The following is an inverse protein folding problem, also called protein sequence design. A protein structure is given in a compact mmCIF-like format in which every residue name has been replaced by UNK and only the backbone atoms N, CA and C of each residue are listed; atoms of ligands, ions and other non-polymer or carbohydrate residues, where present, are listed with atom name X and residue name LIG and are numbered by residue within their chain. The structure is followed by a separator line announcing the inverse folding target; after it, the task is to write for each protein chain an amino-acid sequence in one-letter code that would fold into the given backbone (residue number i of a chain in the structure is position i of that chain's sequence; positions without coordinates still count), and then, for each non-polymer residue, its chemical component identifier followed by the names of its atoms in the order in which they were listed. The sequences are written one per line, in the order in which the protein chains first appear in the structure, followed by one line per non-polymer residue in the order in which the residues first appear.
data_IF_047068683915
#
_entry.id   IF_047068683915
#
_cell.length_a   1.000
_cell.length_b   1.000
_cell.length_c   1.000
_cell.angle_alpha   90.00
_cell.angle_beta   90.00
_cell.angle_gamma   90.00
#
_symmetry.space_group_name_H-M   'P 1'
#
loop_
_entity.id
_entity.type
_entity.pdbx_description
1 polymer ?
#
# COMPACT_ATOMS: atom_id res chain seq x y z
N UNK A 1 -28.93 18.87 -11.07
CA UNK A 1 -29.10 17.54 -9.91
C UNK A 1 -27.44 17.20 -9.36
N UNK A 2 -27.38 17.85 -8.24
CA UNK A 2 -25.61 17.13 -7.75
C UNK A 2 -25.82 15.86 -7.71
N UNK A 3 -25.37 14.83 -7.95
CA UNK A 3 -25.70 13.16 -7.39
C UNK A 3 -24.84 13.53 -5.74
N UNK A 4 -26.11 12.58 -5.38
CA UNK A 4 -25.39 12.37 -3.81
C UNK A 4 -24.24 11.13 -3.97
N UNK A 5 -22.72 11.59 -4.26
CA UNK A 5 -21.53 10.90 -4.32
C UNK A 5 -21.66 10.08 -3.27
N UNK A 6 -21.67 8.91 -2.72
CA UNK A 6 -21.92 7.88 -1.80
C UNK A 6 -20.45 8.36 -1.35
N UNK A 7 -20.02 7.93 0.24
CA UNK A 7 -18.56 8.22 0.57
C UNK A 7 -17.76 6.63 -0.06
N UNK A 8 -16.68 7.23 0.12
CA UNK A 8 -15.49 6.21 -1.02
C UNK A 8 -15.70 5.35 -0.16
N UNK A 9 -16.00 4.87 1.53
CA UNK A 9 -15.88 3.51 2.12
C UNK A 9 -17.23 2.93 1.36
N UNK A 10 -18.77 3.49 0.96
CA UNK A 10 -19.49 3.17 0.89
C UNK A 10 -19.40 2.20 -0.35
N UNK A 11 -18.20 2.51 -1.07
CA UNK A 11 -18.34 2.42 -2.82
C UNK A 11 -18.02 1.26 -2.62
N UNK A 12 -17.18 0.11 -1.87
CA UNK A 12 -16.37 -0.92 -1.88
C UNK A 12 -17.67 -2.25 -1.19
N UNK A 13 -18.16 -3.13 -2.43
CA UNK A 13 -18.83 -3.83 -1.91
C UNK A 13 -17.97 -5.50 -1.82
N UNK A 14 -16.91 -5.55 -2.21
CA UNK A 14 -16.57 -7.08 -2.50
C UNK A 14 -15.70 -7.66 -1.26
N UNK A 15 -15.49 -7.28 0.08
CA UNK A 15 -14.81 -7.74 0.93
C UNK A 15 -15.02 -9.13 0.89
N UNK A 16 -15.93 -9.69 0.78
CA UNK A 16 -16.09 -11.60 1.03
C UNK A 16 -15.76 -12.42 0.04
N UNK A 17 -15.12 -11.37 -1.17
CA UNK A 17 -14.46 -12.01 -2.52
C UNK A 17 -12.95 -12.16 -2.76
N UNK A 18 -12.44 -11.94 -1.40
CA UNK A 18 -10.96 -11.60 -1.27
C UNK A 18 -10.54 -12.94 -0.76
N UNK A 19 -9.51 -13.61 -1.70
CA UNK A 19 -8.85 -14.36 -0.58
C UNK A 19 -8.00 -14.30 0.92
N UNK A 20 -7.67 -13.40 0.81
CA UNK A 20 -6.86 -12.62 2.48
C UNK A 20 -8.21 -12.82 3.24
N UNK A 21 -9.36 -12.36 3.07
CA UNK A 21 -10.13 -12.48 3.69
C UNK A 21 -10.84 -13.57 5.01
N UNK A 22 -10.61 -14.46 3.27
CA UNK A 22 -11.34 -16.09 3.88
C UNK A 22 -9.62 -16.75 4.55
N UNK A 23 -8.33 -16.41 4.32
CA UNK A 23 -7.51 -17.07 4.97
C UNK A 23 -7.03 -16.41 6.38
N UNK A 24 -8.18 -15.13 7.14
CA UNK A 24 -8.02 -14.74 8.33
C UNK A 24 -8.97 -15.35 9.63
N UNK A 25 -8.47 -15.07 10.42
CA UNK A 25 -9.54 -15.54 11.50
C UNK A 25 -10.15 -13.54 11.67
N UNK A 26 -11.25 -13.80 11.75
CA UNK A 26 -12.04 -11.58 12.59
C UNK A 26 -11.13 -11.55 13.60
N UNK A 27 -10.93 -10.20 13.98
CA UNK A 27 -10.16 -9.54 15.17
C UNK A 27 -11.51 -10.30 15.80
N UNK A 28 -10.68 -9.82 17.52
CA UNK A 28 -11.15 -10.21 18.89
C UNK A 28 -11.58 -9.03 19.65
N UNK A 29 -11.54 -7.89 19.01
CA UNK A 29 -12.20 -6.96 19.36
C UNK A 29 -14.30 -7.15 19.33
N UNK A 30 -14.92 -6.46 20.45
CA UNK A 30 -15.95 -6.41 20.66
C UNK A 30 -16.71 -4.59 20.78
N UNK A 31 -15.95 -4.47 20.40
CA UNK A 31 -15.91 -2.65 20.99
C UNK A 31 -17.13 -2.01 19.97
N UNK A 32 -17.68 -1.42 20.75
CA UNK A 32 -18.95 -0.44 20.39
C UNK A 32 -19.13 0.73 20.75
N UNK A 33 -19.07 2.16 20.04
CA UNK A 33 -19.31 3.26 20.43
C UNK A 33 -20.70 3.57 20.44
N UNK A 34 -21.30 3.32 21.53
CA UNK A 34 -22.53 3.56 22.71
C UNK A 34 -22.49 4.82 23.43
N UNK A 35 -21.93 5.64 23.72
CA UNK A 35 -21.37 6.57 24.12
C UNK A 35 -20.71 7.37 24.01
N UNK A 36 -20.31 8.76 24.13
CA UNK A 36 -19.12 9.78 24.01
C UNK A 36 -18.03 9.35 24.61
N UNK A 37 -16.45 9.52 24.21
CA UNK A 37 -15.07 9.28 24.54
C UNK A 37 -14.49 10.20 25.07
N UNK A 38 -13.56 9.77 25.86
CA UNK A 38 -12.30 10.78 26.09
C UNK A 38 -11.12 10.04 25.68
N UNK A 39 -9.83 10.57 24.69
CA UNK A 39 -9.06 9.40 24.71
C UNK A 39 -7.48 10.34 24.20
N UNK A 40 -6.37 9.98 25.12
CA UNK A 40 -5.50 10.90 24.67
C UNK A 40 -5.14 11.00 23.15
N UNK A 41 -5.01 10.18 22.33
CA UNK A 41 -5.03 10.08 20.83
C UNK A 41 -6.34 9.08 20.19
N UNK A 42 -6.73 9.85 18.86
CA UNK A 42 -7.63 9.20 18.73
C UNK A 42 -7.10 8.43 16.71
N UNK A 43 -7.09 7.36 16.13
CA UNK A 43 -7.09 7.33 15.11
C UNK A 43 -7.80 6.26 14.02
N UNK A 44 -7.95 7.20 12.92
CA UNK A 44 -8.87 7.67 11.83
C UNK A 44 -8.22 6.13 10.57
N UNK A 45 -8.92 4.80 10.38
CA UNK A 45 -8.50 4.43 9.59
C UNK A 45 -7.57 2.74 10.24
N UNK A 46 -8.43 1.63 9.80
CA UNK A 46 -8.03 0.88 9.88
C UNK A 46 -7.41 -0.35 9.75
N UNK A 47 -5.98 0.54 8.70
CA UNK A 47 -5.33 0.20 7.91
C UNK A 47 -4.01 0.10 8.18
N UNK A 48 -2.58 -0.50 7.79
CA UNK A 48 -1.38 -0.74 8.56
C UNK A 48 -1.01 0.99 9.44
N UNK A 49 -0.77 2.18 8.34
CA UNK A 49 -1.08 3.23 9.28
C UNK A 49 -1.53 3.48 10.23
N UNK A 50 -2.85 3.18 10.30
CA UNK A 50 -3.51 3.32 11.84
C UNK A 50 -3.28 2.30 12.73
N UNK A 51 -2.94 1.14 12.30
CA UNK A 51 -2.94 -0.12 13.27
C UNK A 51 -1.04 0.23 13.64
N UNK A 52 -0.13 0.22 12.46
CA UNK A 52 0.69 0.68 13.34
C UNK A 52 1.18 1.64 14.56
N UNK A 53 0.08 3.33 13.53
CA UNK A 53 0.17 4.74 15.20
C UNK A 53 -0.17 3.61 16.35
N UNK A 54 -1.47 3.24 16.28
CA UNK A 54 -2.19 2.84 17.55
C UNK A 54 -1.35 1.99 18.34
N UNK A 55 -0.98 1.00 18.11
CA UNK A 55 -0.23 0.00 18.32
C UNK A 55 1.47 0.97 19.50
N UNK A 56 2.20 1.44 18.73
CA UNK A 56 3.66 2.10 18.88
C UNK A 56 2.92 3.28 20.00
N UNK A 57 2.13 4.55 20.15
CA UNK A 57 1.37 4.49 20.61
C UNK A 57 0.93 4.58 22.08
N UNK A 58 0.08 3.41 22.04
CA UNK A 58 -0.10 2.73 23.50
C UNK A 58 1.14 1.95 24.03
N UNK A 59 1.86 1.81 23.32
CA UNK A 59 3.48 1.15 24.31
C UNK A 59 3.83 2.15 24.67
N UNK A 60 3.90 3.64 24.42
CA UNK A 60 3.64 4.50 25.36
C UNK A 60 3.47 5.32 26.48
N UNK A 61 2.36 4.47 26.50
CA UNK A 61 1.13 4.41 27.48
C UNK A 61 0.04 6.04 27.37
N UNK A 62 -0.04 5.64 26.07
CA UNK A 62 -1.46 7.01 26.19
C UNK A 62 -2.72 6.33 25.95
N UNK A 63 -3.59 6.52 26.43
CA UNK A 63 -5.19 6.30 25.81
C UNK A 63 -5.40 6.36 24.08
N UNK A 64 -5.76 5.26 23.52
CA UNK A 64 -6.02 5.35 22.51
C UNK A 64 -6.93 4.75 21.91
N UNK A 65 -7.92 5.17 21.24
CA UNK A 65 -9.14 4.71 20.53
C UNK A 65 -8.63 4.88 18.99
N UNK A 66 -9.46 2.99 17.86
CA UNK A 66 -9.32 3.47 16.80
C UNK A 66 -10.25 3.28 16.41
N UNK A 67 -11.01 4.17 15.12
CA UNK A 67 -11.71 4.03 14.39
C UNK A 67 -11.77 3.77 12.98
N UNK A 68 -12.14 2.60 12.49
CA UNK A 68 -12.69 1.93 11.05
C UNK A 68 -13.71 2.01 10.72
N UNK A 69 -14.16 2.90 9.35
CA UNK A 69 -15.32 2.61 9.23
C UNK A 69 -16.22 1.97 8.73
N UNK A 70 -15.37 0.26 7.94
CA UNK A 70 -15.96 -0.93 7.93
C UNK A 70 -15.65 -1.78 9.03
N UNK A 71 -14.37 -2.76 8.24
CA UNK A 71 -13.45 -3.95 8.90
C UNK A 71 -12.08 -3.37 8.88
N UNK A 72 -11.40 -3.51 9.57
CA UNK A 72 -9.36 -3.77 9.97
C UNK A 72 -9.74 -4.53 8.46
N UNK A 73 -8.44 -3.87 7.56
CA UNK A 73 -8.21 -4.13 6.89
C UNK A 73 -8.89 -3.92 5.23
N UNK A 74 -10.13 -3.54 5.24
CA UNK A 74 -11.21 -3.34 4.29
C UNK A 74 -10.66 -2.19 3.02
N UNK A 75 -9.66 -1.29 3.69
CA UNK A 75 -9.02 -0.31 2.39
C UNK A 75 -7.97 -1.38 2.27
N UNK A 76 -6.68 -0.25 1.35
CA UNK A 76 -5.56 -1.05 0.43
C UNK A 76 -4.38 -1.80 1.50
N UNK A 77 -5.12 -1.87 2.48
CA UNK A 77 -3.62 -2.49 3.45
C UNK A 77 -4.16 -4.13 3.44
N UNK A 78 -5.33 -4.35 3.59
CA UNK A 78 -6.09 -5.61 3.53
C UNK A 78 -6.18 -5.96 1.94
N UNK A 79 -5.43 -5.44 1.19
CA UNK A 79 -5.97 -6.04 -0.74
C UNK A 79 -5.12 -5.86 -1.57
N UNK A 80 -3.73 -5.43 -1.04
CA UNK A 80 -2.75 -5.06 -2.03
C UNK A 80 -1.75 -6.80 -2.77
N UNK A 81 -0.79 -6.43 -3.41
CA UNK A 81 -0.14 -7.35 -3.91
C UNK A 81 0.63 -8.04 -2.89
N UNK A 82 0.77 -7.83 -1.63
CA UNK A 82 1.65 -8.25 -0.92
C UNK A 82 3.39 -8.21 -0.96
N UNK A 83 3.78 -6.84 -1.73
CA UNK A 83 5.11 -6.84 -2.27
C UNK A 83 6.03 -6.01 -0.87
N UNK A 84 6.60 -6.53 -0.11
CA UNK A 84 7.29 -5.62 1.03
C UNK A 84 8.40 -5.23 0.15
N UNK A 85 9.05 -4.10 -0.44
CA UNK A 85 9.80 -3.66 -0.93
C UNK A 85 10.75 -2.44 -0.10
N UNK A 86 12.06 -2.52 -0.58
CA UNK A 86 12.68 -1.18 0.14
C UNK A 86 12.31 -0.21 -0.75
N UNK A 87 12.93 1.03 0.19
CA UNK A 87 13.49 2.08 -0.80
C UNK A 87 11.92 3.39 -1.40
N UNK A 88 11.87 3.65 -2.18
CA UNK A 88 10.37 4.06 -2.42
C UNK A 88 9.69 3.76 -3.38
N UNK A 89 8.59 4.50 -3.66
CA UNK A 89 8.08 4.00 -5.74
C UNK A 89 8.65 4.94 -6.39
N UNK A 90 9.70 5.77 -6.39
CA UNK A 90 10.52 6.08 -7.78
C UNK A 90 11.69 5.90 -7.18
N UNK A 91 12.78 5.81 -8.48
CA UNK A 91 13.86 5.08 -8.94
C UNK A 91 15.02 5.56 -7.70
N UNK A 92 16.17 5.93 -7.16
CA UNK A 92 16.85 6.61 -6.23
C UNK A 92 17.47 8.03 -6.65
N UNK A 93 17.55 7.52 -8.48
CA UNK A 93 18.35 9.16 -9.05
C UNK A 93 17.14 9.84 -9.74
N UNK A 94 15.92 9.50 -9.85
CA UNK A 94 14.75 10.53 -9.39
C UNK A 94 14.83 11.04 -8.42
N UNK A 95 15.20 10.45 -7.19
CA UNK A 95 14.65 11.42 -6.01
C UNK A 95 16.07 12.36 -5.91
N UNK A 96 17.33 11.48 -6.14
CA UNK A 96 18.44 12.53 -6.02
C UNK A 96 18.12 13.93 -6.59
N UNK A 97 17.45 13.94 -8.10
CA UNK A 97 17.49 15.06 -8.88
C UNK A 97 15.94 15.69 -8.23
N UNK A 98 15.12 15.66 -7.87
CA UNK A 98 14.33 16.02 -7.16
C UNK A 98 14.28 16.53 -6.00
N UNK A 99 15.11 16.09 -5.26
CA UNK A 99 15.30 16.15 -3.69
C UNK A 99 16.27 16.64 -3.31
N UNK A 100 17.79 16.40 -4.03
CA UNK A 100 19.32 16.50 -3.61
C UNK A 100 19.27 15.29 -3.02
N UNK A 101 20.75 15.21 -2.92
CA UNK A 101 21.66 13.39 -2.58
C UNK A 101 21.14 13.49 -1.26
N UNK A 102 21.16 14.53 -0.40
CA UNK A 102 21.65 14.04 1.39
C UNK A 102 19.53 13.66 1.35
N UNK A 103 18.88 14.52 0.93
CA UNK A 103 17.58 14.39 0.99
C UNK A 103 17.07 12.79 0.70
N UNK A 104 17.50 12.66 -0.48
CA UNK A 104 17.40 11.45 -1.08
C UNK A 104 18.03 10.06 -0.04
N UNK A 105 19.17 10.23 0.18
CA UNK A 105 19.76 9.68 0.83
C UNK A 105 19.47 9.07 2.30
N UNK A 106 18.20 10.24 3.10
CA UNK A 106 17.66 9.67 3.77
C UNK A 106 16.62 9.17 4.05
N UNK A 107 16.11 9.33 2.63
CA UNK A 107 14.93 8.84 2.42
C UNK A 107 15.34 7.34 1.84
N UNK A 108 16.07 6.99 1.35
CA UNK A 108 16.87 5.82 1.31
C UNK A 108 16.96 5.05 2.60
N UNK A 109 17.68 5.71 3.35
CA UNK A 109 17.84 4.90 4.46
C UNK A 109 15.97 4.75 5.50
N UNK A 110 15.78 5.78 5.21
CA UNK A 110 14.56 5.51 5.58
C UNK A 110 13.50 4.34 4.89
N UNK A 111 13.34 3.68 3.73
CA UNK A 111 13.11 2.88 3.26
C UNK A 111 14.05 1.55 3.43
N UNK A 112 14.73 1.20 3.63
CA UNK A 112 15.85 -0.14 4.22
C UNK A 112 14.95 -0.34 5.78
N UNK A 113 15.17 0.73 6.67
CA UNK A 113 14.57 0.60 7.85
C UNK A 113 13.10 0.23 7.55
N UNK A 114 12.16 0.77 7.08
CA UNK A 114 11.21 0.21 6.57
C UNK A 114 10.54 -1.05 6.76
N UNK A 115 11.42 -1.76 6.35
CA UNK A 115 11.59 -3.36 5.80
C UNK A 115 12.09 -4.12 6.88
N UNK A 116 13.26 -3.68 7.36
CA UNK A 116 13.50 -3.67 8.35
C UNK A 116 12.32 -4.20 9.82
N UNK A 117 11.84 -3.36 10.06
CA UNK A 117 11.35 -2.56 11.30
C UNK A 117 10.39 -3.73 11.21
N UNK A 118 9.58 -4.06 9.95
CA UNK A 118 8.45 -4.77 9.54
C UNK A 118 8.97 -6.27 9.79
N UNK A 119 10.51 -6.69 9.52
CA UNK A 119 10.61 -8.29 9.51
C UNK A 119 11.04 -8.42 11.23
N UNK A 120 11.78 -7.35 11.98
CA UNK A 120 11.83 -7.54 13.18
C UNK A 120 10.17 -7.85 14.25
N UNK A 121 9.39 -6.89 13.70
CA UNK A 121 7.75 -7.11 14.51
C UNK A 121 7.26 -8.44 13.55
N UNK A 122 7.70 -8.92 12.87
CA UNK A 122 7.17 -10.21 12.15
C UNK A 122 7.85 -11.44 13.43
N UNK A 123 9.45 -10.97 13.20
CA UNK A 123 10.04 -11.81 14.21
C UNK A 123 9.82 -11.98 15.55
N UNK A 124 9.65 -11.05 16.22
CA UNK A 124 9.54 -10.63 17.65
C UNK A 124 8.22 -10.88 18.35
N UNK A 125 7.36 -11.32 17.81
CA UNK A 125 6.21 -11.45 17.83
C UNK A 125 5.37 -12.64 17.15
N UNK A 126 6.29 -13.33 16.29
CA UNK A 126 6.31 -14.89 15.76
C UNK A 126 5.20 -15.02 15.24
N UNK A 127 4.86 -13.98 13.75
CA UNK A 127 3.49 -13.34 13.32
C UNK A 127 3.81 -14.21 12.02
N UNK A 128 2.72 -15.37 11.71
CA UNK A 128 2.48 -16.13 10.52
C UNK A 128 1.42 -15.35 9.32
N UNK A 129 2.68 -14.53 8.59
CA UNK A 129 2.13 -14.03 7.32
C UNK A 129 2.74 -14.20 6.09
N UNK A 130 2.92 -15.39 6.21
CA UNK A 130 3.49 -16.55 4.83
C UNK A 130 4.54 -15.78 4.14
N UNK A 131 5.60 -15.29 5.26
CA UNK A 131 7.18 -14.54 5.04
C UNK A 131 8.03 -15.30 3.55
N UNK A 132 7.52 -14.76 2.38
CA UNK A 132 8.68 -15.50 1.11
C UNK A 132 9.89 -14.09 1.04
N UNK A 133 11.31 -14.75 0.50
CA UNK A 133 12.06 -13.95 0.25
C UNK A 133 12.61 -13.66 -1.47
N UNK A 134 12.66 -12.22 -1.44
CA UNK A 134 12.69 -11.66 -3.08
C UNK A 134 11.30 -11.59 -3.70
N UNK A 135 11.82 -10.50 -4.42
CA UNK A 135 11.00 -9.40 -5.20
C UNK A 135 11.55 -9.05 -6.36
N UNK A 136 11.53 -9.70 -7.95
CA UNK A 136 11.64 -9.56 -9.26
C UNK A 136 10.92 -8.71 -9.62
N UNK A 137 11.78 -7.08 -10.57
CA UNK A 137 11.22 -6.44 -11.55
C UNK A 137 11.81 -7.45 -13.08
N UNK A 138 10.70 -8.03 -13.41
CA UNK A 138 10.53 -8.14 -14.81
C UNK A 138 10.75 -7.27 -16.21
N UNK A 139 11.52 -7.02 -16.78
CA UNK A 139 11.61 -6.76 -17.93
C UNK A 139 11.26 -6.94 -19.11
N UNK A 140 10.30 -5.92 -19.39
CA UNK A 140 9.04 -6.35 -20.96
C UNK A 140 9.87 -5.94 -21.74
N UNK A 141 10.81 -4.77 -21.94
CA UNK A 141 11.21 -4.10 -22.93
C UNK A 141 12.76 -4.33 -23.29
N UNK A 142 13.51 -4.48 -24.59
CA UNK A 142 14.87 -4.56 -24.43
C UNK A 142 16.09 -4.06 -24.29
N UNK A 143 15.33 -2.68 -23.83
CA UNK A 143 16.50 -1.47 -22.97
C UNK A 143 16.13 -2.20 -21.43
N UNK A 144 15.50 -2.60 -20.76
CA UNK A 144 15.31 -2.79 -19.61
C UNK A 144 16.63 -2.83 -18.84
N UNK A 145 17.37 -4.31 -19.30
CA UNK A 145 18.56 -4.98 -18.69
C UNK A 145 19.44 -4.11 -18.95
N UNK A 146 19.65 -3.21 -19.99
CA UNK A 146 20.55 -1.72 -19.44
C UNK A 146 20.22 -1.02 -18.52
N UNK A 147 19.06 -0.63 -17.96
CA UNK A 147 18.30 0.22 -17.26
C UNK A 147 18.74 -0.60 -15.73
N UNK A 148 18.89 -1.90 -15.55
CA UNK A 148 19.01 -2.96 -14.68
C UNK A 148 20.24 -2.82 -14.32
N UNK A 149 21.29 -2.72 -15.15
CA UNK A 149 22.66 -2.98 -14.73
C UNK A 149 22.92 -1.79 -14.22
N UNK A 150 22.25 -0.63 -14.92
CA UNK A 150 22.93 0.65 -14.40
C UNK A 150 22.26 1.44 -13.00
N UNK A 151 21.58 0.72 -12.93
CA UNK A 151 20.27 1.24 -11.49
C UNK A 151 21.25 -0.11 -10.14
N UNK A 152 21.28 -1.10 -10.65
CA UNK A 152 22.31 -2.17 -9.63
C UNK A 152 23.54 -1.72 -9.34
N UNK A 153 24.00 -1.22 -10.74
CA UNK A 153 25.80 -0.68 -10.58
C UNK A 153 25.87 0.54 -9.82
N UNK A 154 25.27 1.30 -9.87
CA UNK A 154 24.94 2.82 -9.35
C UNK A 154 24.43 2.66 -7.80
N UNK A 155 23.66 1.68 -7.34
CA UNK A 155 23.29 1.69 -5.91
C UNK A 155 24.18 0.87 -5.40
N UNK A 156 24.79 0.39 -5.77
CA UNK A 156 26.11 -0.57 -5.36
C UNK A 156 27.08 0.57 -4.90
N UNK A 157 27.82 1.11 -5.91
CA UNK A 157 28.82 2.00 -5.71
C UNK A 157 28.15 3.34 -5.36
N UNK A 158 27.39 4.14 -4.67
CA UNK A 158 26.64 4.93 -4.06
C UNK A 158 25.79 4.74 -2.71
N UNK A 159 25.74 3.44 -2.49
CA UNK A 159 24.20 3.43 -1.37
C UNK A 159 25.02 2.23 -0.57
N UNK A 160 25.77 1.71 -1.14
CA UNK A 160 26.39 0.25 -1.14
C UNK A 160 25.25 -0.73 -0.82
N UNK A 161 24.69 -0.83 -1.78
CA UNK A 161 23.68 -1.80 -2.06
C UNK A 161 23.91 -3.35 -2.96
N UNK A 162 24.38 -4.30 -2.55
CA UNK A 162 24.92 -5.35 -3.04
C UNK A 162 23.88 -6.51 -3.24
N UNK A 163 22.54 -6.05 -3.02
CA UNK A 163 21.30 -6.87 -2.80
C UNK A 163 20.34 -7.60 -4.20
N UNK A 164 21.18 -6.82 -5.20
CA UNK A 164 20.53 -7.11 -6.64
C UNK A 164 21.48 -8.14 -7.53
N UNK A 165 20.40 -9.06 -7.93
CA UNK A 165 21.17 -9.64 -8.83
C UNK A 165 20.16 -9.53 -10.49
N UNK A 166 20.93 -9.19 -11.46
CA UNK A 166 20.50 -9.51 -12.78
C UNK A 166 20.72 -10.64 -13.42
N UNK A 167 18.95 -10.66 -14.20
CA UNK A 167 18.67 -11.86 -15.23
C UNK A 167 18.40 -11.24 -16.31
N UNK A 168 19.80 -12.11 -17.17
CA UNK A 168 19.45 -11.93 -19.01
C UNK A 168 18.25 -12.74 -19.26
N UNK A 169 18.09 -12.45 -20.71
CA UNK A 169 16.88 -13.33 -21.12
C UNK A 169 16.83 -14.83 -20.81
N UNK A 170 17.51 -15.40 -20.77
CA UNK A 170 17.98 -17.15 -20.33
C UNK A 170 17.47 -17.47 -19.75
N UNK A 171 18.41 -16.04 -18.51
CA UNK A 171 18.27 -16.69 -16.90
C UNK A 171 16.34 -15.87 -16.61
N UNK A 172 16.12 -15.32 -17.20
CA UNK A 172 14.77 -14.76 -16.65
C UNK A 172 13.41 -15.94 -17.08
N UNK A 173 13.68 -16.62 -18.40
CA UNK A 173 13.32 -17.46 -18.76
C UNK A 173 13.04 -19.12 -18.30
N UNK A 174 14.57 -18.76 -17.61
CA UNK A 174 14.35 -19.98 -16.48
C UNK A 174 13.73 -20.09 -15.19
N UNK A 175 14.03 -18.61 -14.83
CA UNK A 175 13.19 -18.47 -13.54
C UNK A 175 11.87 -18.45 -13.54
N UNK A 176 11.28 -17.13 -14.43
CA UNK A 176 9.81 -17.11 -14.72
C UNK A 176 9.03 -18.54 -16.22
N UNK A 177 7.93 -19.44 -16.52
CA UNK A 177 7.92 -20.22 -17.39
C UNK A 177 7.02 -18.67 -18.08
N UNK A 178 7.73 -17.41 -18.91
CA UNK A 178 6.49 -16.69 -19.80
C UNK A 178 7.88 -16.37 -20.45
N UNK A 179 7.31 -16.37 -21.72
CA UNK A 179 7.96 -15.86 -22.76
C UNK A 179 8.55 -14.00 -22.85
N UNK A 180 7.45 -13.36 -22.24
CA UNK A 180 7.22 -12.05 -22.54
C UNK A 180 8.31 -11.21 -21.81
N UNK A 181 9.35 -11.41 -20.78
CA UNK A 181 10.09 -11.07 -20.11
C UNK A 181 11.61 -10.81 -21.43
N UNK A 182 12.46 -10.10 -20.75
CA UNK A 182 13.39 -10.01 -21.75
C UNK A 182 14.67 -10.07 -20.85
N UNK A 183 14.49 -9.48 -19.79
CA UNK A 183 15.25 -9.37 -18.51
C UNK A 183 14.94 -9.39 -17.26
N UNK A 184 15.76 -9.34 -16.15
CA UNK A 184 15.23 -8.68 -14.47
C UNK A 184 15.97 -8.69 -13.67
N UNK A 185 15.48 -7.94 -12.61
CA UNK A 185 16.46 -7.33 -11.53
C UNK A 185 15.71 -7.92 -10.40
N UNK A 186 16.42 -9.44 -9.43
CA UNK A 186 15.99 -9.55 -8.35
C UNK A 186 16.00 -8.66 -7.47
N UNK A 187 15.61 -8.14 -6.11
CA UNK A 187 16.20 -7.66 -4.98
C UNK A 187 16.05 -8.82 -4.05
N UNK A 188 17.11 -9.25 -3.33
CA UNK A 188 17.50 -9.86 -2.15
C UNK A 188 17.19 -9.07 -0.66
N UNK A 189 16.50 -7.66 -0.75
CA UNK A 189 16.20 -7.11 0.52
C UNK A 189 14.77 -6.88 0.80
N UNK A 190 14.13 -7.48 -0.35
CA UNK A 190 12.61 -7.63 -0.46
C UNK A 190 11.77 -8.76 0.02
N UNK A 191 10.69 -8.85 0.15
CA UNK A 191 9.81 -9.89 0.50
C UNK A 191 8.31 -9.74 -0.24
N UNK A 192 7.88 -11.04 0.14
CA UNK A 192 6.53 -11.18 -0.35
C UNK A 192 5.75 -11.57 0.61
N UNK A 193 4.32 -11.08 1.34
CA UNK A 193 3.94 -11.42 2.72
C UNK A 193 2.11 -12.09 2.01
N UNK A 194 1.44 -12.41 2.88
CA UNK A 194 -0.02 -12.13 3.29
C UNK A 194 -0.16 -10.86 4.29
N UNK A 195 -0.75 -9.62 3.56
CA UNK A 195 -0.28 -8.27 3.94
C UNK A 195 -1.60 -8.34 4.79
N UNK A 196 -2.76 -8.93 5.07
CA UNK A 196 -3.70 -9.40 5.60
C UNK A 196 -3.57 -9.61 6.88
N UNK A 197 -2.86 -11.10 7.17
CA UNK A 197 -2.13 -11.71 8.20
C UNK A 197 -1.59 -11.14 8.67
N UNK A 198 -0.50 -10.14 8.76
CA UNK A 198 0.14 -9.29 8.56
C UNK A 198 -0.73 -8.05 9.66
N UNK A 199 -1.86 -7.43 9.25
CA UNK A 199 -2.16 -6.44 9.42
C UNK A 199 -3.25 -6.88 11.16
N UNK A 200 -3.93 -8.13 10.78
CA UNK A 200 -4.58 -8.94 11.40
C UNK A 200 -3.38 -8.89 12.81
N UNK A 201 -1.99 -9.63 12.66
CA UNK A 201 -1.54 -9.97 13.94
C UNK A 201 -0.98 -8.47 14.95
N UNK A 202 -1.28 -7.90 13.88
CA UNK A 202 -0.38 -5.96 14.43
C UNK A 202 -1.82 -5.77 15.28
N UNK A 203 -3.30 -5.55 14.64
CA UNK A 203 -3.92 -5.34 15.66
C UNK A 203 -4.17 -6.02 16.93
N UNK A 204 -4.23 -7.60 17.11
CA UNK A 204 -3.83 -8.16 17.81
C UNK A 204 -3.27 -7.70 18.94
N UNK A 205 -1.67 -7.49 18.74
CA UNK A 205 -0.79 -6.68 19.52
C UNK A 205 -1.68 -5.39 19.75
N UNK A 206 -2.16 -4.33 18.79
CA UNK A 206 -2.33 -3.40 19.68
C UNK A 206 -3.54 -3.72 20.57
N UNK A 207 -4.56 -4.47 20.65
CA UNK A 207 -5.44 -4.99 21.71
C UNK A 207 -5.05 -5.39 22.76
N UNK A 208 -3.80 -6.17 22.93
CA UNK A 208 -3.12 -6.63 23.74
C UNK A 208 -2.57 -5.29 24.36
N UNK A 209 -2.46 -4.30 23.81
CA UNK A 209 -1.08 -3.18 24.17
C UNK A 209 -3.14 -2.19 25.06
N UNK A 210 -4.08 -2.65 24.82
CA UNK A 210 -5.65 -1.94 25.48
C UNK A 210 -5.99 -0.62 24.50
N UNK A 211 -5.61 -0.82 23.21
CA UNK A 211 -5.97 -0.12 22.27
C UNK A 211 -7.79 -0.32 22.13
N UNK A 212 -8.91 0.55 22.07
CA UNK A 212 -9.91 0.39 22.26
C UNK A 212 -10.14 0.23 19.98
N UNK A 213 -10.83 -0.67 19.77
CA UNK A 213 -11.12 -0.82 18.32
C UNK A 213 -12.36 -1.04 18.19
N UNK A 214 -12.97 0.66 16.83
CA UNK A 214 -14.10 0.56 16.79
C UNK A 214 -14.41 0.46 14.94
N UNK A 215 -14.96 -0.91 14.62
CA UNK A 215 -15.06 -1.08 13.45
C UNK A 215 -16.81 -0.50 13.14
N UNK A 216 -16.95 -0.69 12.06
CA UNK A 216 -18.39 0.19 11.47
C UNK A 216 -18.75 1.31 11.99
N UNK A 217 -17.75 2.26 11.94
CA UNK A 217 -18.17 3.66 13.04
C UNK A 217 -16.84 4.70 11.53
N UNK A 218 -17.80 5.32 10.64
CA UNK A 218 -17.55 5.92 10.06
C UNK A 218 -16.86 7.70 10.90
N UNK A 219 -15.71 8.10 10.93
CA UNK A 219 -15.42 9.11 11.28
C UNK A 219 -16.36 10.07 10.41
N UNK A 220 -17.11 11.07 10.54
CA UNK A 220 -17.88 12.43 9.46
C UNK A 220 -17.51 13.60 9.78
N UNK A 221 -16.62 13.88 10.87
CA UNK A 221 -16.23 15.47 11.19
C UNK A 221 -15.12 15.78 11.69
N UNK A 222 -13.87 16.56 11.76
CA UNK A 222 -13.09 17.16 12.87
C UNK A 222 -12.87 18.32 13.24
N UNK A 223 -13.48 18.64 14.48
CA UNK A 223 -13.94 19.89 14.86
C UNK A 223 -12.46 20.35 15.87
N UNK A 224 -11.92 21.47 15.01
CA UNK A 224 -10.64 22.26 15.68
C UNK A 224 -11.18 23.35 17.09
N UNK A 225 -10.69 22.44 18.37
CA UNK A 225 -11.05 22.93 19.11
C UNK A 225 -10.01 23.93 20.02
N UNK A 226 -9.98 24.50 21.17
CA UNK A 226 -8.44 25.69 21.13
C UNK A 226 -7.22 24.27 21.82
N UNK A 227 -7.63 23.18 22.80
CA UNK A 227 -6.56 22.34 23.34
C UNK A 227 -6.94 20.77 22.73
N UNK A 228 -8.21 20.70 21.71
CA UNK A 228 -8.08 19.29 21.57
C UNK A 228 -8.78 19.30 20.32
N UNK A 229 -9.17 18.03 19.39
CA UNK A 229 -9.96 18.21 18.46
C UNK A 229 -11.52 17.51 19.18
N UNK A 230 -12.29 18.01 18.22
CA UNK A 230 -13.50 17.45 18.63
C UNK A 230 -13.90 16.41 17.02
N UNK A 231 -14.15 14.88 17.72
CA UNK A 231 -14.39 14.11 16.63
C UNK A 231 -15.16 13.53 16.33
N UNK A 232 -16.25 13.66 15.95
CA UNK A 232 -17.50 13.25 14.98
C UNK A 232 -17.89 12.07 14.31
N UNK A 233 -18.81 10.87 15.08
CA UNK A 233 -18.98 9.80 14.67
C UNK A 233 -20.56 9.13 14.91
N UNK A 234 -21.24 9.50 14.21
CA UNK A 234 -22.84 9.45 13.85
C UNK A 234 -23.19 10.27 15.31
N UNK A 235 -23.80 9.74 15.93
CA UNK A 235 -24.74 10.55 17.27
C UNK A 235 -23.56 10.47 18.73
N UNK A 236 -22.77 10.09 18.33
CA UNK A 236 -21.09 10.41 19.10
C UNK A 236 -20.22 10.79 18.97
N UNK A 237 -19.44 11.55 20.08
CA UNK A 237 -18.41 12.72 19.82
C UNK A 237 -17.33 12.09 20.52
N UNK A 238 -16.02 12.10 20.48
CA UNK A 238 -14.54 11.73 20.81
C UNK A 238 -13.70 12.87 20.82
N UNK A 239 -13.76 13.19 22.20
CA UNK A 239 -12.25 14.40 22.68
C UNK A 239 -11.13 13.60 22.61
N UNK A 240 -10.09 14.43 21.77
CA UNK A 240 -8.53 13.80 21.96
C UNK A 240 -7.70 15.08 21.65
N UNK A 241 -6.88 15.22 22.07
CA UNK A 241 -5.84 15.39 22.60
C UNK A 241 -5.00 15.99 20.92
N UNK A 242 -4.85 14.73 20.60
CA UNK A 242 -3.90 14.26 19.12
C UNK A 242 -5.08 13.11 18.34
N UNK A 243 -5.07 13.74 17.08
CA UNK A 243 -5.73 12.92 15.71
C UNK A 243 -4.92 12.20 15.04
N UNK A 244 -4.62 11.24 14.64
CA UNK A 244 -3.96 10.29 13.47
C UNK A 244 -4.79 9.90 12.25
N UNK A 245 -4.65 10.37 11.35
CA UNK A 245 -5.41 10.14 9.99
C UNK A 245 -4.39 9.31 8.73
N UNK A 246 -4.86 7.67 9.22
CA UNK A 246 -4.32 6.76 7.98
C UNK A 246 -5.28 6.71 6.91
N UNK A 247 -6.39 7.55 6.62
CA UNK A 247 -7.29 6.69 5.48
C UNK A 247 -6.94 6.38 3.99
N UNK A 248 -5.33 7.12 4.25
CA UNK A 248 -5.38 6.65 2.41
C UNK A 248 -6.01 7.11 1.39
N UNK A 249 -6.67 6.54 0.37
CA UNK A 249 -7.22 6.51 -0.61
C UNK A 249 -8.76 6.87 -0.43
N UNK A 250 -9.22 7.00 0.90
CA UNK A 250 -10.40 7.04 1.41
C UNK A 250 -10.95 8.30 2.55
N UNK A 251 -9.70 9.24 1.93
CA UNK A 251 -9.72 10.35 2.94
C UNK A 251 -10.93 10.83 2.55
N UNK A 252 -11.87 11.02 1.50
CA UNK A 252 -12.55 12.06 0.77
C UNK A 252 -12.75 13.86 1.39
N UNK A 253 -13.47 14.37 2.27
CA UNK A 253 -13.30 15.69 2.42
C UNK A 253 -12.42 15.62 4.06
N UNK A 254 -12.11 14.89 4.88
CA UNK A 254 -12.03 14.67 6.06
C UNK A 254 -11.19 16.05 6.46
N UNK A 255 -9.98 15.72 5.51
CA UNK A 255 -9.04 16.57 6.25
C UNK A 255 -9.06 17.94 5.44
N UNK A 256 -10.00 18.45 4.32
CA UNK A 256 -10.24 19.22 3.35
C UNK A 256 -9.52 19.10 2.26
N UNK A 257 -8.68 20.23 1.48
CA UNK A 257 -8.65 20.26 0.61
C UNK A 257 -6.86 19.20 0.21
N UNK A 258 -6.53 18.81 1.47
CA UNK A 258 -5.72 17.87 1.13
C UNK A 258 -6.20 16.27 0.59
N UNK A 259 -7.76 16.07 0.32
CA UNK A 259 -7.91 15.20 -0.47
C UNK A 259 -8.10 15.42 -1.97
N UNK A 260 -7.71 16.33 -2.58
CA UNK A 260 -6.97 16.95 -4.03
C UNK A 260 -5.31 16.72 -4.05
N UNK A 261 -4.55 16.08 -3.24
CA UNK A 261 -3.11 15.78 -3.66
C UNK A 261 -2.75 14.45 -3.67
N UNK A 262 -3.92 13.71 -3.91
CA UNK A 262 -3.84 12.21 -4.61
C UNK A 262 -5.17 12.19 -5.67
N UNK A 263 -5.06 10.73 -6.32
CA UNK A 263 -5.94 10.41 -7.31
C UNK A 263 -6.17 9.13 -6.16
N UNK A 264 -7.11 8.99 -6.19
CA UNK A 264 -8.15 7.38 -5.87
C UNK A 264 -7.91 7.05 -6.84
N UNK A 265 -7.09 5.21 -7.33
CA UNK A 265 -7.02 4.50 -8.14
C UNK A 265 -7.53 3.31 -7.71
N UNK A 266 -8.62 2.78 -8.08
CA UNK A 266 -8.55 1.18 -7.90
C UNK A 266 -7.73 0.20 -9.13
N UNK A 267 -7.13 -0.90 -8.34
CA UNK A 267 -6.50 -1.61 -9.01
C UNK A 267 -7.27 -3.06 -7.90
N UNK A 268 -7.15 -4.36 -9.02
CA UNK A 268 -8.36 -5.80 -9.33
C UNK A 268 -7.08 -6.66 -9.30
N UNK A 269 -7.16 -7.49 -8.68
CA UNK A 269 -6.55 -8.97 -7.74
C UNK A 269 -7.34 -10.48 -8.03
N UNK A 270 -6.85 -11.24 -8.96
CA UNK A 270 -7.70 -12.67 -8.85
C UNK A 270 -6.93 -13.30 -7.96
N UNK A 271 -7.56 -14.61 -7.33
CA UNK A 271 -6.42 -15.41 -6.93
C UNK A 271 -7.27 -17.13 -7.59
N UNK A 272 -6.43 -17.95 -8.20
CA UNK A 272 -6.62 -19.53 -8.43
C UNK A 272 -7.66 -20.05 -7.87
N UNK A 273 -7.74 -21.16 -8.01
CA UNK A 273 -7.45 -22.40 -7.76
C UNK A 273 -5.93 -22.46 -7.02
N UNK A 274 -5.91 -23.90 -5.72
CA UNK A 274 -4.44 -24.32 -5.26
C UNK A 274 -3.85 -24.63 -6.91
N UNK A 275 -2.78 -24.35 -7.19
CA UNK A 275 -1.78 -25.26 -8.16
C UNK A 275 -1.27 -26.38 -7.71
N UNK A 276 -0.92 -26.34 -6.19
CA UNK A 276 0.11 -26.86 -5.21
C UNK A 276 1.24 -26.26 -6.06
N UNK A 277 2.46 -27.10 -5.55
CA UNK A 277 3.98 -26.34 -5.31
C UNK A 277 4.91 -27.06 -6.29
N UNK A 278 4.20 -27.76 -7.14
CA UNK A 278 5.38 -28.77 -8.12
C UNK A 278 4.67 -27.41 -9.16
N UNK A 279 3.34 -27.43 -9.71
CA UNK A 279 2.76 -26.44 -10.82
C UNK A 279 3.28 -24.89 -9.91
N UNK A 280 3.37 -24.52 -9.23
CA UNK A 280 3.72 -23.16 -9.16
C UNK A 280 5.24 -22.96 -9.28
N UNK A 281 6.18 -24.25 -8.59
CA UNK A 281 7.37 -23.55 -9.27
C UNK A 281 8.38 -24.50 -10.52
N UNK A 282 6.76 -24.55 -10.76
CA UNK A 282 6.99 -24.82 -12.70
C UNK A 282 6.84 -23.56 -13.56
N UNK A 283 6.38 -22.52 -13.20
CA UNK A 283 5.90 -20.99 -13.28
C UNK A 283 6.76 -20.08 -12.72
N UNK A 284 7.24 -19.69 -11.17
CA UNK A 284 8.08 -19.51 -10.80
C UNK A 284 8.85 -19.88 -9.91
N UNK A 285 10.18 -19.93 -10.38
CA UNK A 285 11.06 -21.15 -9.89
C UNK A 285 11.31 -20.89 -8.23
N UNK A 286 12.04 -20.17 -8.19
CA UNK A 286 12.15 -19.60 -6.61
C UNK A 286 11.07 -18.85 -5.66
N UNK A 287 9.78 -18.94 -6.42
CA UNK A 287 8.57 -18.25 -5.60
C UNK A 287 9.20 -16.75 -5.46
N UNK A 288 9.69 -16.09 -6.02
CA UNK A 288 9.62 -14.55 -6.04
C UNK A 288 7.97 -14.07 -6.25
N UNK A 289 8.10 -12.60 -5.56
CA UNK A 289 7.01 -11.77 -6.58
C UNK A 289 7.83 -11.13 -7.33
N UNK A 290 6.80 -10.90 -8.43
CA UNK A 290 7.51 -10.35 -9.78
C UNK A 290 5.97 -9.06 -10.13
N UNK A 291 6.63 -8.38 -10.48
CA UNK A 291 5.99 -7.02 -10.97
C UNK A 291 6.63 -6.44 -12.26
N UNK A 292 6.12 -6.07 -13.30
CA UNK A 292 7.25 -5.94 -14.59
C UNK A 292 7.44 -4.13 -14.45
N UNK A 293 7.90 -3.92 -15.97
CA UNK A 293 8.17 -2.81 -16.08
C UNK A 293 7.26 -1.51 -17.43
N UNK A 294 6.11 -2.57 -17.67
CA UNK A 294 5.12 -1.16 -18.02
C UNK A 294 4.43 -0.25 -17.02
N UNK A 295 3.79 0.89 -17.50
CA UNK A 295 3.53 2.07 -17.09
C UNK A 295 2.14 1.12 -16.18
N UNK A 296 1.07 0.28 -16.63
CA UNK A 296 0.13 0.08 -16.05
C UNK A 296 0.77 -1.81 -15.97
N UNK A 297 1.34 -1.90 -14.52
CA UNK A 297 2.17 -2.75 -13.93
C UNK A 297 1.06 -4.42 -13.80
N UNK A 298 1.36 -5.62 -14.35
CA UNK A 298 1.13 -6.73 -13.60
C UNK A 298 2.02 -7.27 -12.37
N UNK A 299 1.37 -7.48 -11.23
CA UNK A 299 2.08 -7.82 -10.83
C UNK A 299 1.84 -9.61 -9.74
N UNK A 300 2.36 -10.32 -9.62
CA UNK A 300 2.08 -11.37 -9.01
C UNK A 300 2.81 -12.52 -8.32
N UNK A 301 2.70 -13.27 -7.37
CA UNK A 301 3.16 -14.07 -6.70
C UNK A 301 2.22 -15.08 -6.04
N UNK A 302 2.60 -16.70 -5.49
CA UNK A 302 1.82 -17.04 -4.91
C UNK A 302 1.54 -17.34 -2.91
N UNK A 303 0.33 -17.64 -3.22
CA UNK A 303 0.09 -17.99 -1.74
C UNK A 303 0.48 -18.89 -0.92
N UNK A 304 0.20 -18.62 0.16
CA UNK A 304 0.79 -20.00 0.91
C UNK A 304 0.55 -21.40 0.72
N UNK A 305 -0.85 -21.69 -0.32
CA UNK A 305 -1.39 -22.62 -0.56
C UNK A 305 -0.93 -22.89 -2.10
N UNK A 306 -0.40 -22.00 -2.58
CA UNK A 306 0.02 -21.92 -3.79
C UNK A 306 -1.20 -21.64 -4.85
N UNK A 307 -1.70 -20.76 -4.99
CA UNK A 307 -2.44 -19.82 -5.59
C UNK A 307 -1.83 -18.77 -6.20
N UNK A 308 -1.72 -18.90 -7.70
CA UNK A 308 -1.38 -17.86 -8.04
C UNK A 308 -2.45 -16.15 -7.77
N UNK A 309 -2.14 -15.51 -6.78
CA UNK A 309 -2.63 -14.26 -6.88
C UNK A 309 -2.11 -13.17 -7.76
N UNK A 310 -2.95 -12.71 -8.98
CA UNK A 310 -2.63 -11.89 -10.06
C UNK A 310 -3.06 -10.64 -9.70
N UNK A 311 -2.69 -9.90 -9.61
CA UNK A 311 -3.01 -8.25 -9.53
C UNK A 311 -2.60 -7.44 -11.12
N UNK A 312 -3.79 -7.02 -11.73
CA UNK A 312 -2.95 -6.32 -12.98
C UNK A 312 -3.88 -4.99 -13.42
N UNK A 313 -3.94 -4.28 -14.06
CA UNK A 313 -4.95 -3.03 -14.71
C UNK A 313 -5.23 -2.16 -13.72
N UNK A 314 -6.10 -0.80 -13.92
CA UNK A 314 -6.86 -0.09 -13.00
C UNK A 314 -7.30 0.28 -13.23
N UNK A 315 -8.46 1.35 -12.85
CA UNK A 315 -9.76 2.01 -13.14
C UNK A 315 -9.47 3.54 -12.38
N UNK A 316 -10.18 4.37 -12.95
CA UNK A 316 -10.49 5.72 -12.34
C UNK A 316 -11.44 6.36 -12.10
N UNK A 317 -12.12 5.35 -11.61
CA UNK A 317 -14.04 5.36 -11.93
C UNK A 317 -14.12 5.43 -10.34
N UNK A 318 -15.12 6.20 -9.28
CA UNK A 318 -15.40 5.85 -8.31
C UNK A 318 -16.18 4.82 -8.04
N UNK A 319 -16.53 3.71 -8.71
CA UNK A 319 -17.43 2.37 -8.75
C UNK A 319 -15.76 1.28 -8.80
N UNK A 320 -16.33 0.24 -8.67
CA UNK A 320 -15.27 -1.00 -9.19
C UNK A 320 -15.92 -1.05 -10.26
N UNK A 321 -15.08 -1.71 -11.25
CA UNK A 321 -15.99 -2.77 -12.30
C UNK A 321 -16.45 -3.90 -11.90
N UNK A 322 -17.77 -4.15 -12.37
CA UNK A 322 -18.66 -5.05 -12.51
C UNK A 322 -18.03 -6.40 -12.73
N UNK A 323 -17.45 -6.75 -13.83
CA UNK A 323 -16.39 -7.77 -14.27
C UNK A 323 -14.93 -7.84 -13.99
N UNK A 324 -14.58 -7.23 -12.79
CA UNK A 324 -13.23 -7.40 -12.59
C UNK A 324 -12.15 -8.46 -12.60
N UNK A 325 -13.03 -9.83 -12.68
CA UNK A 325 -12.24 -10.89 -12.78
C UNK A 325 -12.04 -11.56 -14.20
N UNK A 326 -12.90 -11.21 -15.29
CA UNK A 326 -12.59 -11.57 -16.57
C UNK A 326 -11.81 -10.08 -16.84
N UNK A 327 -11.54 -8.88 -16.17
CA UNK A 327 -10.74 -7.91 -16.58
C UNK A 327 -8.88 -8.57 -16.43
N UNK A 328 -8.97 -8.53 -14.88
CA UNK A 328 -7.30 -9.60 -14.68
C UNK A 328 -6.99 -11.02 -15.31
N UNK A 329 -7.92 -11.61 -15.32
CA UNK A 329 -7.54 -12.93 -16.26
C UNK A 329 -7.32 -12.79 -17.98
N UNK A 330 -7.23 -11.84 -18.15
CA UNK A 330 -7.00 -11.16 -19.79
C UNK A 330 -5.51 -11.37 -19.88
N UNK A 331 -5.20 -10.41 -18.57
CA UNK A 331 -3.96 -9.89 -18.39
C UNK A 331 -2.78 -10.95 -18.03
N UNK A 332 -3.64 -12.08 -16.91
CA UNK A 332 -3.22 -13.09 -16.59
C UNK A 332 -2.69 -14.35 -17.66
N UNK A 333 -3.23 -14.11 -18.73
CA UNK A 333 -3.39 -15.54 -19.52
C UNK A 333 -2.26 -14.67 -20.99
N UNK A 334 -2.18 -13.30 -20.89
CA UNK A 334 -0.82 -13.11 -21.94
C UNK A 334 0.24 -13.25 -21.01
N UNK A 335 0.52 -13.78 -19.56
CA UNK A 335 1.70 -14.09 -19.37
C UNK A 335 1.74 -15.39 -18.84
N UNK A 336 0.60 -16.13 -19.04
CA UNK A 336 0.87 -17.27 -18.89
C UNK A 336 -0.34 -17.71 -19.48
N UNK A 337 0.24 -18.39 -20.17
CA UNK A 337 -1.63 -18.79 -21.43
C UNK A 337 -1.60 -20.33 -20.49
N UNK A 338 -0.63 -20.82 -19.93
CA UNK A 338 -0.72 -22.12 -19.42
C UNK A 338 -1.96 -21.90 -18.24
N UNK A 339 -2.21 -20.84 -17.03
CA UNK A 339 -2.94 -21.22 -16.07
C UNK A 339 -4.77 -21.28 -17.07
N UNK A 340 -4.69 -20.81 -18.56
CA UNK A 340 -6.00 -20.85 -18.61
C UNK A 340 -7.18 -22.16 -18.30
N UNK A 341 -6.48 -23.20 -18.21
CA UNK A 341 -7.43 -24.51 -17.62
C UNK A 341 -7.94 -24.13 -16.16
N UNK A 342 -7.46 -23.41 -15.66
CA UNK A 342 -7.39 -23.38 -14.22
C UNK A 342 -8.45 -22.60 -13.75
N UNK A 343 -9.27 -22.67 -12.55
CA UNK A 343 -10.03 -22.06 -11.93
C UNK A 343 -10.06 -20.51 -11.14
N UNK A 344 -10.07 -19.80 -11.25
CA UNK A 344 -10.30 -18.22 -10.64
C UNK A 344 -11.46 -18.38 -9.18
N UNK A 345 -11.18 -18.79 -7.67
CA UNK A 345 -12.15 -19.18 -6.76
C UNK A 345 -12.32 -17.36 -6.23
N UNK A 346 -11.01 -16.69 -6.82
CA UNK A 346 -11.05 -15.32 -5.59
C UNK A 346 -10.69 -14.22 -6.80
N UNK A 347 -11.86 -13.00 -6.70
CA UNK A 347 -11.40 -11.57 -7.14
C UNK A 347 -12.05 -10.51 -6.71
N UNK A 348 -11.15 -9.60 -6.17
CA UNK A 348 -11.86 -8.64 -5.34
C UNK A 348 -10.69 -6.97 -6.16
N UNK A 349 -10.90 -5.78 -5.28
CA UNK A 349 -10.29 -4.83 -6.00
C UNK A 349 -10.04 -3.60 -4.71
N UNK A 350 -9.11 -3.19 -5.06
CA UNK A 350 -8.86 -2.06 -3.73
C UNK A 350 -8.64 -0.91 -4.47
N UNK A 351 -8.62 0.46 -3.79
CA UNK A 351 -8.54 2.05 -3.77
C UNK A 351 -7.21 2.39 -3.08
N UNK A 352 -6.15 2.79 -3.71
CA UNK A 352 -5.21 3.51 -3.40
C UNK A 352 -4.71 4.72 -4.06
N UNK A 353 -4.53 5.82 -2.77
CA UNK A 353 -4.06 6.97 -3.38
C UNK A 353 -2.99 7.44 -3.75
N UNK A 354 -2.49 7.66 -5.01
CA UNK A 354 -1.50 8.02 -5.82
C UNK A 354 -1.47 9.06 -6.27
N UNK A 355 -0.16 9.84 -5.72
CA UNK A 355 0.82 11.27 -5.52
C UNK A 355 0.98 11.93 -6.86
N UNK A 356 0.68 12.80 -7.20
CA UNK A 356 1.29 13.10 -8.70
C UNK A 356 3.15 12.67 -8.58
N UNK A 357 3.52 12.86 -7.23
CA UNK A 357 5.19 13.27 -7.48
C UNK A 357 5.57 11.24 -7.41
N UNK A 358 4.19 10.28 -7.37
CA UNK A 358 4.23 9.23 -6.70
C UNK A 358 5.17 9.22 -5.10
N UNK A 359 5.42 10.24 -4.37
CA UNK A 359 6.07 9.93 -3.48
C UNK A 359 4.87 9.98 -1.94
N UNK A 360 5.18 9.07 -0.84
CA UNK A 360 4.67 9.22 0.26
C UNK A 360 4.20 10.81 1.19
N UNK A 361 2.80 11.06 1.46
CA UNK A 361 2.78 12.28 2.07
C UNK A 361 2.66 12.38 3.67
N UNK A 362 3.06 13.23 4.68
CA UNK A 362 3.48 12.76 5.76
C UNK A 362 2.85 14.57 6.40
N UNK A 363 2.58 14.85 7.06
CA UNK A 363 2.58 16.38 7.74
C UNK A 363 1.52 16.04 8.75
N UNK A 364 1.12 17.52 9.33
CA UNK A 364 0.35 18.10 10.03
C UNK A 364 -0.84 19.16 10.18
N UNK A 365 -1.44 19.03 11.17
CA UNK A 365 -2.67 20.25 11.00
C UNK A 365 -3.10 20.80 12.11
N UNK A 366 -4.01 21.95 12.24
CA UNK A 366 -4.53 22.29 13.71
C UNK A 366 -3.67 22.67 15.11
N UNK A 367 -2.15 23.12 14.41
CA UNK A 367 -1.20 23.57 15.35
C UNK A 367 -1.13 22.06 15.69
N UNK A 368 -0.46 21.02 14.86
CA UNK A 368 0.21 19.47 15.23
C UNK A 368 -0.60 18.68 15.99
N UNK A 369 -1.82 19.31 16.32
CA UNK A 369 -3.26 18.16 16.85
C UNK A 369 -3.35 17.06 15.77
N UNK A 370 -3.36 17.44 14.49
CA UNK A 370 -3.93 16.18 13.74
C UNK A 370 -2.22 16.14 12.91
N UNK A 371 -2.14 14.57 12.78
CA UNK A 371 -0.88 14.29 12.10
C UNK A 371 -1.51 13.21 11.08
N UNK A 372 -0.87 13.14 10.00
CA UNK A 372 -1.53 12.49 8.79
C UNK A 372 -0.25 11.95 7.84
N UNK A 373 -0.66 10.51 7.49
CA UNK A 373 0.43 9.49 6.49
C UNK A 373 -0.24 9.12 5.81
N UNK A 374 -0.48 9.34 4.20
CA UNK A 374 -1.12 8.45 3.35
C UNK A 374 -0.46 9.06 1.87
N UNK A 375 -0.85 8.44 0.50
CA UNK A 375 -0.65 8.83 -0.34
C UNK A 375 0.94 8.09 -1.34
N UNK A 376 1.10 6.47 -0.96
CA UNK A 376 1.97 5.30 -0.88
C UNK A 376 2.37 5.46 -2.38
N UNK A 377 1.35 5.80 -2.76
CA UNK A 377 1.41 5.88 -4.55
C UNK A 377 1.57 4.13 -4.92
N UNK A 378 1.20 3.37 -4.43
CA UNK A 378 1.19 1.65 -4.56
C UNK A 378 3.06 0.98 -3.99
N UNK A 379 3.88 1.85 -3.39
CA UNK A 379 4.36 1.35 -2.28
C UNK A 379 4.12 1.32 -0.78
N UNK A 380 3.09 1.10 0.03
CA UNK A 380 2.90 1.49 1.39
C UNK A 380 2.84 0.62 2.17
N UNK A 381 3.43 -0.68 1.92
CA UNK A 381 3.71 -2.33 2.84
C UNK A 381 4.51 -1.69 3.98
N UNK A 382 6.07 -1.28 3.46
CA UNK A 382 6.56 -1.65 4.74
C UNK A 382 6.28 0.14 4.82
N UNK A 383 6.99 1.05 4.32
CA UNK A 383 6.38 2.61 4.86
C UNK A 383 5.23 2.84 5.55
N UNK A 384 4.22 2.13 5.47
CA UNK A 384 2.86 2.28 6.17
C UNK A 384 2.90 1.79 7.70
N UNK A 385 3.68 0.91 7.93
CA UNK A 385 4.29 0.45 9.35
C UNK A 385 5.45 1.45 9.63
N UNK A 386 6.68 1.64 8.74
CA UNK A 386 7.26 2.50 9.77
C UNK A 386 6.43 3.91 9.89
N UNK A 387 5.64 4.60 9.23
CA UNK A 387 4.84 5.21 9.34
C UNK A 387 4.33 5.62 10.79
N UNK A 388 4.01 4.21 10.87
CA UNK A 388 3.16 4.68 12.41
C UNK A 388 4.17 4.64 14.00
N UNK A 389 5.18 4.07 13.55
CA UNK A 389 6.31 4.47 14.46
C UNK A 389 6.58 5.68 14.41
N UNK A 390 6.88 6.45 13.44
CA UNK A 390 7.22 7.82 13.22
C UNK A 390 6.13 8.61 13.45
N UNK A 391 4.90 8.64 13.66
CA UNK A 391 3.80 9.21 14.21
C UNK A 391 3.96 9.18 15.25
N UNK A 392 3.98 8.24 16.18
CA UNK A 392 4.17 8.07 17.75
C UNK A 392 5.81 8.23 17.97
N UNK A 393 6.63 8.49 17.82
CA UNK A 393 7.90 9.22 17.90
C UNK A 393 7.48 11.05 17.68
N UNK A 394 6.65 11.15 16.45
CA UNK A 394 6.88 12.82 16.54
C UNK A 394 5.44 13.17 18.02
N UNK A 395 4.91 12.21 17.91
CA UNK A 395 3.62 12.91 19.08
C UNK A 395 4.57 12.84 20.90
N UNK A 396 5.52 12.31 21.05
CA UNK A 396 6.44 12.44 22.08
C UNK A 396 7.78 13.48 21.77
N UNK A 397 7.85 14.50 20.72
CA UNK A 397 8.66 15.37 20.55
C UNK A 397 9.94 14.67 19.46
N UNK A 398 10.26 13.92 18.99
CA UNK A 398 10.88 13.04 18.00
C UNK A 398 10.10 12.95 16.54
N UNK A 399 10.87 14.10 16.02
CA UNK A 399 10.80 14.43 14.47
C UNK A 399 11.11 14.61 13.58
N UNK A 400 12.66 13.69 13.73
CA UNK A 400 13.58 14.00 12.46
C UNK A 400 13.23 13.98 11.26
N UNK A 401 13.05 12.24 11.34
CA UNK A 401 12.84 11.00 10.06
C UNK A 401 11.04 11.44 9.60
N UNK A 402 10.06 11.77 10.39
CA UNK A 402 8.88 12.13 10.20
C UNK A 402 8.94 13.43 9.26
N UNK A 403 10.02 14.28 9.75
CA UNK A 403 9.82 15.65 8.83
C UNK A 403 10.83 15.59 7.64
N UNK A 404 11.53 14.36 7.60
CA UNK A 404 11.86 13.90 6.22
C UNK A 404 11.28 13.98 5.01
N UNK A 405 10.13 12.78 5.62
CA UNK A 405 8.92 12.78 4.90
C UNK A 405 7.90 14.12 4.43
N UNK A 406 8.08 14.70 5.63
CA UNK A 406 7.37 16.55 4.92
C UNK A 406 7.92 17.56 4.87
N UNK A 407 9.15 17.21 4.34
CA UNK A 407 9.50 18.11 3.33
C UNK A 407 9.32 17.54 2.28
N UNK A 408 9.18 16.50 1.48
CA UNK A 408 8.67 16.28 0.25
C UNK A 408 7.16 17.22 -0.38
N UNK A 409 7.76 18.47 -1.43
CA UNK A 409 7.20 18.78 -1.83
C UNK A 409 5.82 18.32 -3.08
N UNK A 410 4.73 18.83 -2.49
CA UNK A 410 3.54 17.72 -2.96
C UNK A 410 2.50 19.11 -4.10
N UNK A 411 2.17 18.55 -5.44
CA UNK A 411 1.43 19.51 -6.25
C UNK A 411 -0.08 19.11 -6.29
N UNK A 412 -0.80 19.90 -5.56
CA UNK A 412 -2.29 19.79 -5.41
C UNK A 412 -3.21 19.72 -7.14
N UNK A 413 -3.56 18.98 -7.78
CA UNK A 413 -4.60 18.74 -8.53
C UNK A 413 -5.37 19.68 -8.86
N UNK A 414 -5.02 20.71 -9.74
CA UNK A 414 -5.87 22.04 -10.16
C UNK A 414 -7.13 21.89 -10.38
N UNK A 415 -8.08 22.59 -9.77
CA UNK A 415 -9.56 22.09 -10.54
C UNK A 415 -10.59 20.89 -9.63
N UNK A 416 -9.67 20.58 -8.56
CA UNK A 416 -10.00 19.66 -7.86
C UNK A 416 -10.64 18.28 -8.24
N UNK A 417 -11.82 17.71 -7.70
CA UNK A 417 -12.65 16.67 -8.09
C UNK A 417 -12.96 16.56 -9.93
N UNK A 418 -12.71 18.22 -10.56
CA UNK A 418 -13.21 18.32 -11.84
C UNK A 418 -12.36 18.22 -12.70
N UNK A 419 -11.42 18.45 -12.50
CA UNK A 419 -9.68 18.32 -13.69
C UNK A 419 -9.48 16.84 -13.34
N UNK A 420 -9.07 16.50 -11.94
CA UNK A 420 -8.68 15.06 -11.61
C UNK A 420 -8.95 14.24 -12.80
N UNK A 421 -10.14 13.91 -13.23
CA UNK A 421 -10.28 12.89 -14.39
C UNK A 421 -9.81 13.16 -15.85
N UNK A 422 -9.85 14.42 -16.04
CA UNK A 422 -9.44 14.47 -17.47
C UNK A 422 -7.83 14.44 -17.28
N UNK A 423 -7.08 15.48 -16.44
CA UNK A 423 -5.68 15.28 -16.46
C UNK A 423 -5.04 14.03 -16.77
N UNK A 424 -5.40 12.87 -15.61
CA UNK A 424 -5.43 11.85 -15.56
C UNK A 424 -5.46 11.16 -16.71
N UNK A 425 -6.57 10.73 -17.33
CA UNK A 425 -7.10 10.35 -18.50
C UNK A 425 -6.36 10.54 -19.87
N UNK A 426 -5.37 11.74 -19.98
CA UNK A 426 -4.92 11.83 -20.78
C UNK A 426 -3.21 11.58 -20.49
N UNK A 427 -3.04 11.30 -19.21
CA UNK A 427 -1.68 10.61 -18.86
C UNK A 427 -1.72 9.43 -19.22
N UNK A 428 -2.78 8.56 -18.76
CA UNK A 428 -2.75 6.77 -19.06
C UNK A 428 -2.69 7.09 -20.53
N UNK A 429 -3.27 7.78 -21.21
CA UNK A 429 -3.10 7.89 -22.88
C UNK A 429 -2.22 7.62 -23.40
N UNK A 430 -1.06 8.67 -22.97
CA UNK A 430 -0.02 9.37 -23.02
C UNK A 430 1.19 7.75 -22.39
N UNK A 431 1.07 7.39 -21.49
CA UNK A 431 2.42 6.21 -21.20
C UNK A 431 1.32 5.15 -22.17
N UNK A 432 0.43 4.74 -22.04
CA UNK A 432 -0.34 3.55 -23.13
C UNK A 432 0.75 3.64 -24.65
N UNK A 433 0.58 4.79 -25.14
CA UNK A 433 1.33 4.76 -26.13
C UNK A 433 2.77 4.64 -26.49
N UNK A 434 3.50 5.65 -25.33
CA UNK A 434 4.64 5.51 -24.75
C UNK A 434 5.03 3.63 -24.95
N UNK A 435 4.62 3.25 -24.12
CA UNK A 435 4.75 1.42 -23.89
C UNK A 435 4.54 0.52 -25.46
N UNK A 436 3.61 1.11 -25.75
CA UNK A 436 3.46 1.09 -26.96
C UNK A 436 4.33 0.45 -28.25
N UNK A 437 5.09 2.02 -28.40
CA UNK A 437 6.06 2.45 -29.29
C UNK A 437 7.46 1.70 -28.53
N UNK A 438 7.57 1.46 -27.45
CA UNK A 438 8.51 0.75 -27.19
C UNK A 438 8.40 -0.46 -27.34
N UNK A 439 7.76 -0.99 -27.26
CA UNK A 439 7.40 -2.56 -27.53
C UNK A 439 7.86 -2.93 -29.20
N UNK A 440 8.35 -2.16 -30.03
CA UNK A 440 9.02 -2.58 -31.21
C UNK A 440 9.82 -1.73 -31.36
#
# INVERSE_FOLDING_TARGET
MIFNKKSTYEQHDNEKGSFYHSSVNPIKSKDILDQDINVDVCVIGGGLTGVSSALNIAKKGYSVALFEARKIGAGASGRNGGHLGVGMRKDQIYLENKLGKIHAKQLWDLGLEAVEETLNLIKDNNIDCALVKGILAAGTFENDYKQFEFEAEYLLKNYNFDAYRILNKDKIQNEINSNIYKSGLLNLRNYHINPLKLLIALTDLAIKEKVKIFENTPILKLEDHKDEILVIAAKHKIKAKKVVVGCNGYLDNLIGKKANSFMPINNYVIATESLGEEKAKDIIRNNYAVHDTRFIIDYYRFSEDWRMIFGGGETFSSQFLKDSKNFVLERMYKVFPQLQDYKVDYSWGGTLAITVNRLPMFGSMMNEKLIYAFGYSGHGLALSILSGKLISEKINGINEKFDAFGKIKHINIPGGNFLRRPIYSSAIFYYKLRDFFNSF
#
